data_IF_227671196238
#
_entry.id   IF_227671196238
#
_cell.length_a   1.000
_cell.length_b   1.000
_cell.length_c   1.000
_cell.angle_alpha   90.00
_cell.angle_beta   90.00
_cell.angle_gamma   90.00
#
_symmetry.space_group_name_H-M   'P 1'
#
loop_
_entity.id
_entity.type
_entity.pdbx_description
1 polymer ?
#
# COMPACT_ATOMS: atom_id res chain seq x y z
N UNK A 1 -1.54 5.52 13.24
CA UNK A 1 -1.73 4.14 12.85
C UNK A 1 -0.43 3.65 11.92
N UNK A 2 0.01 2.64 12.55
CA UNK A 2 1.17 2.28 11.74
C UNK A 2 2.82 2.29 12.86
N UNK A 3 3.70 2.28 12.47
CA UNK A 3 4.74 2.49 12.78
C UNK A 3 6.04 2.53 12.31
N UNK A 4 7.00 3.36 13.30
CA UNK A 4 8.05 4.64 12.85
C UNK A 4 9.56 3.25 13.35
N UNK A 5 10.08 2.54 12.29
CA UNK A 5 10.79 1.59 12.49
C UNK A 5 12.00 2.05 13.27
N UNK A 6 12.55 3.33 12.82
CA UNK A 6 14.18 3.99 13.22
C UNK A 6 13.29 4.68 14.41
N UNK A 7 12.69 4.60 15.48
CA UNK A 7 12.09 5.64 16.74
C UNK A 7 13.58 5.27 18.04
N UNK A 8 14.04 4.16 18.08
CA UNK A 8 14.97 4.11 19.09
C UNK A 8 15.69 4.80 18.64
N UNK A 9 16.64 4.86 17.41
CA UNK A 9 18.12 6.11 17.43
C UNK A 9 17.11 7.32 17.54
N UNK A 10 16.01 7.79 16.71
CA UNK A 10 15.51 9.22 16.91
C UNK A 10 14.97 9.21 18.68
N UNK A 11 14.57 8.44 19.40
CA UNK A 11 14.25 8.96 20.63
C UNK A 11 16.06 9.07 21.50
N UNK A 12 17.04 8.39 21.00
CA UNK A 12 17.88 8.97 21.66
C UNK A 12 18.35 10.23 20.89
N UNK A 13 18.65 10.59 20.25
CA UNK A 13 19.02 11.90 19.15
C UNK A 13 17.60 13.05 20.18
N UNK A 14 16.85 12.84 20.24
CA UNK A 14 15.49 13.50 21.07
C UNK A 14 16.14 13.59 23.04
N UNK A 15 16.56 12.89 23.89
CA UNK A 15 17.35 12.75 24.94
C UNK A 15 18.10 13.54 24.90
N UNK A 16 19.13 13.64 23.89
CA UNK A 16 20.38 14.26 24.19
C UNK A 16 19.93 15.73 23.13
N UNK A 17 19.10 16.14 23.24
CA UNK A 17 18.44 17.58 22.29
C UNK A 17 17.26 18.02 24.37
N UNK A 18 17.01 17.18 25.01
CA UNK A 18 16.38 17.71 26.31
C UNK A 18 15.62 17.07 26.60
N UNK A 19 14.67 16.20 25.43
CA UNK A 19 13.37 15.65 25.87
C UNK A 19 13.38 14.70 26.66
N UNK A 20 12.38 14.74 27.85
CA UNK A 20 12.37 13.85 28.62
C UNK A 20 10.86 12.58 28.32
N UNK A 21 11.12 11.52 28.40
CA UNK A 21 10.52 9.96 27.30
C UNK A 21 9.72 9.71 28.91
N UNK A 22 8.47 9.54 28.60
CA UNK A 22 7.44 8.73 29.86
C UNK A 22 7.11 7.51 29.06
N UNK A 23 7.04 7.28 28.17
CA UNK A 23 7.14 5.72 27.47
C UNK A 23 8.22 5.03 26.43
N UNK A 24 7.96 3.82 26.36
CA UNK A 24 8.54 3.84 25.15
C UNK A 24 8.05 3.16 23.80
N UNK A 25 7.21 4.14 23.82
CA UNK A 25 6.51 4.10 21.96
C UNK A 25 7.10 4.89 21.29
N UNK A 26 7.07 4.52 19.97
CA UNK A 26 7.51 5.37 18.95
C UNK A 26 6.48 6.23 18.69
N UNK A 27 4.93 6.66 18.56
CA UNK A 27 4.11 7.77 19.00
C UNK A 27 4.53 8.63 19.62
N UNK A 28 5.39 8.20 20.91
CA UNK A 28 6.03 9.26 21.74
C UNK A 28 7.37 10.39 21.22
N UNK A 29 7.85 9.74 19.81
CA UNK A 29 9.00 9.99 19.80
C UNK A 29 8.64 10.75 18.32
N UNK A 30 7.19 10.33 17.81
CA UNK A 30 6.25 11.52 16.55
C UNK A 30 6.10 13.04 17.00
N UNK A 31 5.55 12.54 18.66
CA UNK A 31 5.22 13.90 19.60
C UNK A 31 6.65 14.94 19.79
N UNK A 32 7.34 14.46 20.67
CA UNK A 32 8.93 14.99 20.32
C UNK A 32 9.65 15.42 19.26
N UNK A 33 9.47 14.90 18.47
CA UNK A 33 10.53 14.55 16.77
C UNK A 33 9.70 16.03 16.29
N UNK A 34 8.25 16.32 16.73
CA UNK A 34 7.48 17.11 15.76
C UNK A 34 7.76 18.93 16.52
N UNK A 35 8.02 18.77 17.94
CA UNK A 35 8.20 19.83 19.19
C UNK A 35 9.62 20.30 18.64
N UNK A 36 10.55 19.18 18.34
CA UNK A 36 12.25 19.72 17.87
C UNK A 36 12.19 19.81 16.36
N UNK A 37 11.71 19.18 15.34
CA UNK A 37 12.08 19.43 13.90
C UNK A 37 10.85 20.08 13.31
N UNK A 38 9.70 20.16 14.21
CA UNK A 38 8.58 20.52 13.03
C UNK A 38 8.63 19.73 11.58
N UNK A 39 7.81 20.42 10.73
CA UNK A 39 7.73 19.26 9.27
C UNK A 39 9.22 18.45 9.55
N UNK A 40 10.31 18.89 9.47
CA UNK A 40 11.72 18.11 8.94
C UNK A 40 11.56 16.57 9.64
N UNK A 41 10.67 16.77 11.20
CA UNK A 41 9.99 15.41 11.40
C UNK A 41 10.30 13.96 9.89
N UNK A 42 9.67 14.17 8.75
CA UNK A 42 9.17 13.92 8.11
C UNK A 42 10.15 13.00 7.33
N UNK A 43 11.44 13.92 7.18
CA UNK A 43 12.14 13.32 6.77
C UNK A 43 13.65 12.54 7.31
N UNK A 44 13.14 12.37 8.73
CA UNK A 44 14.49 11.89 9.31
C UNK A 44 13.23 10.30 9.50
N UNK A 45 11.86 9.99 10.29
CA UNK A 45 11.09 9.04 9.95
C UNK A 45 11.20 8.19 8.95
N UNK A 46 11.62 6.78 9.25
CA UNK A 46 11.43 5.92 8.69
C UNK A 46 10.56 4.59 9.02
N UNK A 47 8.76 4.89 8.65
CA UNK A 47 8.04 4.11 8.32
C UNK A 47 6.62 3.73 7.67
N UNK A 48 5.74 2.94 8.30
CA UNK A 48 4.46 3.10 7.62
C UNK A 48 3.51 3.80 8.92
N UNK A 49 2.93 4.86 8.20
CA UNK A 49 2.33 5.72 9.23
C UNK A 49 1.30 6.60 8.65
N UNK A 50 0.23 6.52 9.55
CA UNK A 50 -0.58 8.30 9.47
C UNK A 50 -0.54 8.44 11.01
N UNK A 51 -0.32 9.61 10.86
CA UNK A 51 -0.92 10.77 12.20
C UNK A 51 -1.22 11.82 12.28
N UNK A 52 -1.69 12.05 12.96
CA UNK A 52 -2.42 13.71 13.61
C UNK A 52 -1.79 14.06 14.98
N UNK A 53 -1.12 15.49 14.53
CA UNK A 53 -1.10 16.18 16.09
C UNK A 53 -1.72 17.02 16.01
N UNK A 54 -2.15 17.59 17.68
CA UNK A 54 -2.64 18.89 17.77
C UNK A 54 -1.68 19.82 18.11
N UNK A 55 -1.24 21.04 17.54
CA UNK A 55 -0.76 21.77 18.38
C UNK A 55 -1.19 22.93 18.87
N UNK A 56 -1.44 22.67 20.57
CA UNK A 56 -1.92 23.29 21.36
C UNK A 56 -1.30 25.21 21.29
N UNK A 57 -0.48 25.68 21.13
CA UNK A 57 0.45 27.04 20.44
C UNK A 57 -0.16 27.47 19.59
N UNK A 58 -0.01 27.07 18.30
CA UNK A 58 -0.48 27.30 16.77
C UNK A 58 -1.87 27.02 16.81
N UNK A 59 -2.64 26.35 17.50
CA UNK A 59 -3.55 25.86 17.76
C UNK A 59 -4.50 25.27 15.93
N UNK A 60 -3.52 24.09 15.72
CA UNK A 60 -2.98 23.96 14.31
C UNK A 60 -3.50 22.14 14.75
N UNK A 61 -4.13 21.67 13.53
CA UNK A 61 -3.79 20.02 13.44
C UNK A 61 -2.88 20.08 12.37
N UNK A 62 -1.65 19.36 12.97
CA UNK A 62 -0.76 18.96 11.57
C UNK A 62 -0.50 17.24 11.42
N UNK A 63 -1.10 16.72 10.19
CA UNK A 63 -0.62 15.31 10.19
C UNK A 63 0.16 14.91 9.02
N UNK A 64 -0.10 13.33 8.87
CA UNK A 64 0.92 13.38 7.61
C UNK A 64 0.80 11.62 7.46
N UNK A 65 0.90 11.26 5.99
CA UNK A 65 0.97 9.99 5.52
C UNK A 65 2.34 9.71 5.11
N UNK A 66 2.80 8.19 5.59
CA UNK A 66 3.76 7.50 4.77
C UNK A 66 3.73 7.36 3.62
N UNK A 67 5.39 7.66 3.07
CA UNK A 67 6.11 7.84 1.69
C UNK A 67 5.26 6.88 0.34
N UNK A 68 4.20 6.03 0.48
CA UNK A 68 3.93 5.51 -0.48
C UNK A 68 2.28 5.15 0.01
N UNK A 69 2.01 5.65 1.12
CA UNK A 69 0.07 5.48 1.63
C UNK A 69 0.30 4.06 1.94
N UNK A 70 1.20 3.34 2.48
CA UNK A 70 0.85 2.24 2.98
C UNK A 70 -0.41 2.38 4.21
N UNK A 71 -0.49 3.12 5.06
CA UNK A 71 -1.72 3.54 5.96
C UNK A 71 -2.46 4.36 5.62
N UNK A 72 -3.34 3.62 5.22
CA UNK A 72 -4.53 4.83 5.07
C UNK A 72 -5.00 5.88 5.64
N UNK A 73 -5.69 7.08 5.15
CA UNK A 73 -5.82 8.12 5.42
C UNK A 73 -7.42 8.69 4.65
N UNK A 74 -7.99 8.75 5.43
CA UNK A 74 -9.37 9.51 4.83
C UNK A 74 -9.88 10.72 6.12
N UNK A 75 -10.40 11.78 5.07
CA UNK A 75 -10.68 13.05 5.40
C UNK A 75 -11.61 13.88 4.47
N UNK A 76 -12.94 13.68 5.66
CA UNK A 76 -14.00 15.05 4.77
C UNK A 76 -14.13 16.03 5.61
N UNK A 77 -14.77 17.22 4.92
CA UNK A 77 -15.10 18.58 5.83
C UNK A 77 -17.04 18.58 5.12
N UNK A 78 -17.41 18.64 6.47
CA UNK A 78 -19.12 18.41 5.47
C UNK A 78 -19.81 19.54 6.92
N UNK A 79 -21.02 20.08 7.08
CA UNK A 79 -21.41 21.12 8.07
C UNK A 79 -20.68 21.56 8.69
N UNK A 80 -19.43 22.13 8.28
CA UNK A 80 -18.71 22.92 9.28
C UNK A 80 -17.41 22.04 9.98
N UNK A 81 -17.46 20.77 9.91
CA UNK A 81 -17.04 19.62 10.57
C UNK A 81 -16.09 19.45 9.88
N UNK A 82 -14.41 19.65 10.62
CA UNK A 82 -13.75 18.18 9.98
C UNK A 82 -13.68 17.38 10.40
N UNK A 83 -13.75 15.76 9.73
CA UNK A 83 -13.35 14.48 9.83
C UNK A 83 -12.22 14.24 9.17
N UNK A 84 -11.84 13.00 10.11
CA UNK A 84 -10.57 12.36 9.54
C UNK A 84 -10.57 11.07 10.46
N UNK A 85 -10.21 10.07 9.70
CA UNK A 85 -10.17 8.26 9.62
C UNK A 85 -8.89 7.70 9.35
N UNK A 86 -8.69 6.19 9.74
CA UNK A 86 -8.35 5.47 8.85
C UNK A 86 -9.57 4.67 8.01
N UNK A 87 -10.53 4.55 8.16
CA UNK A 87 -11.77 3.86 7.50
C UNK A 87 -12.58 4.68 7.40
N UNK A 88 -13.25 5.01 6.31
CA UNK A 88 -14.01 5.81 5.81
C UNK A 88 -15.62 5.45 6.82
N UNK A 89 -15.71 4.35 7.02
CA UNK A 89 -16.94 3.60 8.23
C UNK A 89 -16.72 4.56 9.10
N UNK A 90 -15.46 4.78 9.48
CA UNK A 90 -15.54 5.30 10.89
C UNK A 90 -16.27 6.91 11.14
N UNK A 91 -15.82 7.41 9.77
CA UNK A 91 -16.60 8.87 9.38
C UNK A 91 -18.13 8.76 9.25
N UNK A 92 -18.63 7.54 9.09
CA UNK A 92 -20.18 7.39 8.88
C UNK A 92 -20.97 7.54 10.14
N UNK A 93 -20.20 7.35 10.66
CA UNK A 93 -20.98 7.32 12.40
C UNK A 93 -20.86 9.20 13.05
N UNK A 94 -20.54 9.83 12.13
CA UNK A 94 -20.65 11.62 12.88
C UNK A 94 -21.73 11.86 12.51
N UNK A 95 -22.63 12.69 13.43
CA UNK A 95 -23.78 13.25 12.83
C UNK A 95 -23.72 14.14 11.99
N UNK A 96 -23.08 14.39 11.89
CA UNK A 96 -22.58 15.91 10.47
C UNK A 96 -21.92 14.90 9.22
N UNK A 97 -22.26 13.99 9.09
CA UNK A 97 -21.53 13.09 7.75
C UNK A 97 -22.83 13.07 6.97
N UNK A 98 -22.74 13.32 5.27
CA UNK A 98 -23.54 13.73 4.24
C UNK A 98 -23.17 12.14 3.53
N UNK A 99 -24.21 11.22 3.49
CA UNK A 99 -23.89 9.76 2.98
C UNK A 99 -24.55 10.10 1.38
N UNK A 100 -23.66 10.69 0.58
CA UNK A 100 -24.15 10.45 -1.00
C UNK A 100 -22.77 9.64 -1.73
N UNK A 101 -23.51 9.18 -3.06
CA UNK A 101 -22.26 8.67 -3.87
C UNK A 101 -21.78 10.03 -5.13
N UNK A 102 -20.47 9.47 -4.30
CA UNK A 102 -19.70 10.04 -6.01
C UNK A 102 -19.80 9.44 -7.34
N UNK A 103 -20.76 9.88 -7.87
CA UNK A 103 -21.15 9.00 -9.71
C UNK A 103 -19.49 9.53 -10.23
N UNK A 104 -18.61 10.60 -9.83
CA UNK A 104 -17.61 10.84 -10.64
C UNK A 104 -16.63 9.58 -10.60
N UNK A 105 -16.33 8.55 -9.74
CA UNK A 105 -15.56 7.89 -9.25
C UNK A 105 -15.95 6.30 -9.72
N UNK A 106 -17.38 6.52 -10.45
CA UNK A 106 -17.44 5.14 -11.25
C UNK A 106 -16.41 4.78 -12.19
N UNK A 107 -16.74 5.66 -12.88
CA UNK A 107 -15.85 5.87 -14.59
C UNK A 107 -14.20 5.23 -14.19
N UNK A 108 -13.69 5.99 -13.73
CA UNK A 108 -12.46 5.63 -13.33
C UNK A 108 -12.00 4.16 -12.79
N UNK A 109 -12.88 4.32 -12.21
CA UNK A 109 -13.07 2.55 -11.42
C UNK A 109 -13.23 1.79 -12.53
N UNK A 110 -14.46 1.84 -13.03
CA UNK A 110 -14.60 0.65 -14.24
C UNK A 110 -13.43 0.43 -15.16
N UNK A 111 -12.70 1.26 -15.59
CA UNK A 111 -11.44 1.50 -16.12
C UNK A 111 -9.98 1.03 -15.13
N UNK A 112 -9.94 1.87 -14.15
CA UNK A 112 -9.04 1.60 -13.30
C UNK A 112 -8.70 0.48 -12.13
N UNK A 113 -10.23 -0.55 -12.10
CA UNK A 113 -10.16 -0.66 -11.09
C UNK A 113 -10.50 -0.05 -9.33
N UNK A 114 -10.18 0.67 -9.15
CA UNK A 114 -9.58 1.97 -8.06
C UNK A 114 -10.28 3.41 -8.72
N UNK A 115 -11.25 4.42 -7.87
CA UNK A 115 -11.55 5.42 -7.99
C UNK A 115 -10.36 6.36 -9.16
N UNK A 116 -9.25 6.35 -8.72
CA UNK A 116 -8.23 7.02 -9.87
C UNK A 116 -8.57 9.15 -9.63
N UNK A 117 -8.97 8.69 -8.61
CA UNK A 117 -9.21 10.78 -8.22
C UNK A 117 -9.37 10.09 -6.68
N UNK A 118 -8.70 11.66 -6.34
CA UNK A 118 -8.32 12.30 -4.45
C UNK A 118 -9.77 11.67 -3.83
N UNK A 119 -10.48 12.10 -4.66
CA UNK A 119 -11.77 11.70 -4.13
C UNK A 119 -12.46 10.42 -4.20
N UNK A 120 -13.18 9.59 -2.75
CA UNK A 120 -13.94 8.47 -2.86
C UNK A 120 -14.94 8.25 -3.52
N UNK A 121 -15.54 6.83 -3.59
CA UNK A 121 -16.93 6.47 -3.69
C UNK A 121 -18.10 7.24 -2.77
N UNK A 122 -17.21 8.15 -1.92
CA UNK A 122 -18.18 8.96 -0.82
C UNK A 122 -18.17 10.51 -1.01
N UNK A 123 -18.91 11.25 -1.87
CA UNK A 123 -19.00 12.64 -2.04
C UNK A 123 -18.41 13.38 -0.88
N UNK A 124 -17.16 14.11 -0.80
CA UNK A 124 -16.67 14.72 0.05
C UNK A 124 -15.60 14.24 0.79
N UNK A 125 -15.92 12.90 0.42
CA UNK A 125 -14.73 12.05 1.51
C UNK A 125 -13.27 11.92 0.03
N UNK A 126 -11.95 12.51 0.90
CA UNK A 126 -11.23 12.58 0.04
C UNK A 126 -10.02 11.53 1.04
N UNK A 127 -8.94 11.18 0.14
CA UNK A 127 -7.59 10.19 0.63
C UNK A 127 -6.69 11.35 0.10
N UNK A 128 -6.13 11.62 1.99
CA UNK A 128 -4.58 12.14 1.89
C UNK A 128 -3.57 11.65 0.83
N UNK A 129 -3.06 11.97 -0.34
CA UNK A 129 -2.18 11.75 -1.13
C UNK A 129 -0.70 11.30 -0.25
N UNK A 130 -0.05 10.11 -0.72
CA UNK A 130 0.97 9.07 0.27
C UNK A 130 1.84 10.53 -0.12
N UNK A 131 2.90 10.56 0.61
CA UNK A 131 4.32 11.03 0.94
C UNK A 131 3.72 12.87 0.81
N UNK A 132 2.42 12.80 1.23
CA UNK A 132 1.97 14.29 1.75
C UNK A 132 1.75 14.87 3.37
N UNK A 133 1.80 15.47 3.83
CA UNK A 133 1.24 16.35 5.19
C UNK A 133 0.20 17.34 4.69
N UNK A 134 -0.16 17.56 5.88
CA UNK A 134 -1.79 18.78 5.67
C UNK A 134 -1.17 19.27 7.38
N UNK A 135 -1.98 20.99 7.30
CA UNK A 135 -2.09 21.69 8.23
C UNK A 135 -3.73 21.97 8.15
N UNK A 136 -4.36 22.10 9.27
CA UNK A 136 -5.32 22.56 9.50
C UNK A 136 -5.97 23.82 10.37
N UNK A 137 -6.10 24.79 10.09
CA UNK A 137 -6.31 25.69 11.06
C UNK A 137 -7.20 27.17 10.37
N UNK A 138 -7.74 27.36 11.90
CA UNK A 138 -8.88 28.35 11.33
C UNK A 138 -9.79 28.00 10.37
N UNK A 139 -10.16 26.42 10.18
CA UNK A 139 -11.52 26.17 8.98
C UNK A 139 -10.39 25.61 7.90
N UNK A 140 -9.39 26.20 7.99
CA UNK A 140 -8.42 25.88 5.91
C UNK A 140 -7.49 24.72 6.31
N UNK A 141 -7.74 23.88 5.30
CA UNK A 141 -6.72 23.01 4.94
C UNK A 141 -5.48 23.38 3.97
N UNK A 142 -4.18 23.23 4.43
CA UNK A 142 -3.22 23.34 3.06
C UNK A 142 -2.31 21.66 3.04
N UNK A 143 -2.36 21.36 2.00
CA UNK A 143 -1.40 20.06 1.87
C UNK A 143 -0.40 19.94 1.52
N UNK A 144 0.82 19.70 1.70
CA UNK A 144 2.16 19.70 1.12
C UNK A 144 2.81 18.64 0.57
N UNK A 145 3.24 18.15 -0.17
CA UNK A 145 4.56 17.23 -0.75
C UNK A 145 5.68 17.43 0.32
N UNK A 146 5.77 15.94 0.83
CA UNK A 146 7.40 16.09 1.39
C UNK A 146 7.87 14.82 0.66
N UNK A 147 7.85 13.96 0.15
CA UNK A 147 8.32 13.10 -0.29
C UNK A 147 7.72 12.88 -2.23
N UNK A 148 8.44 12.74 -3.10
CA UNK A 148 8.50 12.09 -4.63
C UNK A 148 9.31 11.25 -4.57
N UNK A 149 8.73 10.45 -5.49
CA UNK A 149 9.65 9.14 -5.79
C UNK A 149 10.59 9.97 -7.12
N UNK A 150 11.26 9.47 -7.62
CA UNK A 150 12.38 10.25 -9.01
C UNK A 150 13.19 8.77 -9.09
N UNK A 151 12.64 8.37 -9.67
CA UNK A 151 13.86 6.89 -11.06
C UNK A 151 14.97 7.70 -11.53
N UNK A 152 15.67 7.03 -11.56
CA UNK A 152 16.58 7.51 -12.19
C UNK A 152 17.25 6.26 -12.59
N UNK A 153 17.90 6.29 -14.48
CA UNK A 153 18.10 5.40 -15.10
C UNK A 153 19.87 5.07 -14.40
N UNK A 154 19.99 3.89 -14.37
CA UNK A 154 21.88 3.90 -14.12
C UNK A 154 22.59 2.34 -15.09
N UNK A 155 23.67 2.99 -15.36
CA UNK A 155 23.96 1.99 -15.66
C UNK A 155 24.59 0.78 -15.06
N UNK A 156 24.78 0.44 -13.74
CA UNK A 156 25.29 -0.28 -13.45
C UNK A 156 25.46 -1.70 -13.77
N UNK A 157 26.26 -2.50 -13.62
CA UNK A 157 25.89 -4.21 -13.73
C UNK A 157 25.50 -4.74 -13.10
N UNK A 158 25.11 -5.91 -13.16
CA UNK A 158 24.30 -6.82 -13.00
C UNK A 158 24.84 -7.23 -11.31
N UNK A 159 25.79 -7.67 -11.09
CA UNK A 159 26.47 -8.41 -10.01
C UNK A 159 26.22 -7.24 -8.90
N UNK A 160 27.57 -5.87 -9.24
CA UNK A 160 27.35 -5.43 -8.31
C UNK A 160 25.95 -3.88 -7.46
N UNK A 161 24.72 -4.51 -9.10
CA UNK A 161 23.49 -4.52 -8.63
C UNK A 161 22.75 -5.16 -7.70
N UNK A 162 22.59 -6.29 -7.85
CA UNK A 162 22.56 -8.00 -6.96
C UNK A 162 22.70 -7.91 -5.58
N UNK A 163 24.10 -7.48 -5.30
CA UNK A 163 24.64 -7.43 -3.99
C UNK A 163 23.84 -5.98 -3.30
N UNK A 164 23.59 -4.72 -4.06
CA UNK A 164 23.26 -3.49 -3.82
C UNK A 164 21.75 -3.87 -2.79
N UNK A 165 20.91 -4.75 -3.95
CA UNK A 165 19.38 -5.30 -3.53
C UNK A 165 19.36 -6.17 -2.29
N UNK A 166 20.40 -7.16 -2.15
CA UNK A 166 20.07 -7.56 -1.59
C UNK A 166 20.06 -7.66 0.06
N UNK A 167 21.85 -6.69 0.11
CA UNK A 167 21.71 -5.80 0.95
C UNK A 167 20.39 -4.79 1.99
N UNK A 168 19.92 -4.01 0.69
CA UNK A 168 19.08 -2.83 1.12
C UNK A 168 17.74 -3.42 1.66
N UNK A 169 17.15 -4.76 0.94
CA UNK A 169 16.03 -5.89 0.99
C UNK A 169 16.33 -6.40 2.53
N UNK A 170 17.32 -6.94 3.01
CA UNK A 170 17.67 -7.06 3.67
C UNK A 170 17.60 -6.52 5.44
N UNK A 171 18.26 -4.89 5.05
CA UNK A 171 17.79 -4.11 6.16
C UNK A 171 16.77 -3.88 6.45
N UNK A 172 15.87 -3.87 5.25
CA UNK A 172 14.02 -3.54 5.10
C UNK A 172 13.75 -4.38 6.09
N UNK A 173 13.74 -5.91 5.67
CA UNK A 173 13.13 -6.96 6.47
C UNK A 173 13.46 -6.85 7.74
N UNK A 174 14.99 -6.36 7.99
CA UNK A 174 14.92 -6.78 10.05
C UNK A 174 14.73 -5.69 10.33
N UNK A 175 13.93 -3.76 9.54
CA UNK A 175 13.53 -3.24 10.27
C UNK A 175 12.36 -3.24 10.52
N UNK A 176 11.45 -4.23 9.44
CA UNK A 176 9.68 -4.21 9.95
C UNK A 176 9.78 -5.45 10.99
N UNK A 177 10.37 -6.05 11.52
CA UNK A 177 10.78 -7.21 12.79
C UNK A 177 11.04 -6.41 13.74
N UNK A 178 11.04 -4.66 13.53
CA UNK A 178 11.23 -4.17 14.95
C UNK A 178 9.09 -4.39 15.49
N UNK A 179 9.65 -4.93 16.61
CA UNK A 179 7.90 -5.36 16.98
C UNK A 179 8.49 -6.00 18.83
N UNK A 180 6.90 -5.43 19.66
CA UNK A 180 6.91 -5.76 20.77
C UNK A 180 6.11 -7.12 21.19
N UNK A 181 5.77 -7.86 19.82
CA UNK A 181 4.87 -8.66 19.74
C UNK A 181 5.78 -9.41 18.57
N UNK A 182 5.82 -10.93 18.67
CA UNK A 182 6.27 -11.88 17.36
C UNK A 182 5.50 -11.57 16.29
N UNK A 183 6.67 -11.67 15.50
CA UNK A 183 6.51 -11.62 13.96
C UNK A 183 6.22 -12.66 13.06
N UNK A 184 5.12 -13.25 12.26
CA UNK A 184 4.97 -14.22 11.70
C UNK A 184 5.25 -13.93 9.74
N UNK A 185 5.24 -14.50 9.12
CA UNK A 185 5.35 -13.88 7.18
C UNK A 185 4.28 -14.98 6.87
N UNK A 186 3.88 -14.03 6.18
CA UNK A 186 2.93 -14.84 4.64
C UNK A 186 3.74 -15.35 3.30
N UNK A 187 3.58 -17.07 3.17
CA UNK A 187 4.80 -16.98 2.63
C UNK A 187 3.40 -18.20 1.58
N UNK A 188 4.14 -17.67 0.15
CA UNK A 188 3.64 -18.39 -0.96
C UNK A 188 4.83 -19.29 -1.35
N UNK A 189 4.34 -19.88 -2.86
CA UNK A 189 5.50 -20.01 -3.20
C UNK A 189 6.28 -19.22 -4.59
N UNK A 190 6.10 -17.88 -4.43
CA UNK A 190 6.45 -16.63 -5.38
C UNK A 190 7.76 -16.54 -4.80
N UNK A 191 8.63 -15.66 -5.36
CA UNK A 191 10.04 -15.13 -5.05
C UNK A 191 9.83 -14.09 -3.79
N UNK A 192 9.14 -13.21 -3.73
CA UNK A 192 9.01 -11.87 -2.85
C UNK A 192 8.92 -12.75 -1.63
N UNK A 193 7.83 -13.15 -1.43
CA UNK A 193 7.34 -13.71 -0.44
C UNK A 193 8.29 -14.65 0.73
N UNK A 194 8.86 -15.40 -0.47
CA UNK A 194 10.15 -16.75 -0.08
C UNK A 194 11.26 -15.95 0.26
N UNK A 195 11.50 -15.15 -0.41
CA UNK A 195 12.45 -14.57 0.08
C UNK A 195 12.60 -13.18 1.22
N UNK A 196 11.69 -12.38 1.64
CA UNK A 196 11.19 -12.18 2.68
C UNK A 196 11.34 -13.13 3.85
N UNK A 197 10.70 -14.17 4.15
CA UNK A 197 10.87 -15.07 4.96
C UNK A 197 11.86 -16.15 5.23
N UNK A 198 12.70 -16.02 3.94
CA UNK A 198 14.07 -16.90 4.32
C UNK A 198 15.16 -15.81 5.11
N UNK A 199 14.55 -14.44 5.04
CA UNK A 199 15.49 -13.51 5.83
C UNK A 199 14.67 -13.04 7.05
N UNK A 200 14.13 -12.93 7.13
CA UNK A 200 13.15 -12.74 8.19
C UNK A 200 13.32 -14.16 9.41
N UNK A 201 12.94 -15.01 8.53
CA UNK A 201 13.39 -16.64 9.53
C UNK A 201 12.24 -16.41 10.78
N UNK A 202 11.05 -16.30 10.93
CA UNK A 202 10.12 -16.07 11.55
C UNK A 202 9.78 -17.54 12.14
N UNK A 203 9.15 -17.45 13.11
CA UNK A 203 9.15 -18.84 14.15
C UNK A 203 7.44 -19.50 13.00
N UNK A 204 6.57 -18.77 12.86
CA UNK A 204 5.87 -18.83 11.98
C UNK A 204 5.48 -18.58 10.56
N UNK A 205 5.00 -19.12 10.20
CA UNK A 205 4.49 -18.43 8.36
C UNK A 205 3.59 -19.26 7.88
N UNK A 206 2.64 -18.82 7.46
CA UNK A 206 1.16 -18.56 6.86
C UNK A 206 0.80 -19.04 5.43
N UNK A 207 0.37 -19.85 4.87
CA UNK A 207 -0.20 -19.79 3.80
C UNK A 207 -1.58 -19.96 3.45
N UNK A 208 -1.94 -20.03 2.40
CA UNK A 208 -3.50 -20.38 2.07
C UNK A 208 -3.68 -21.01 0.22
N UNK A 209 -4.70 -22.03 0.14
CA UNK A 209 -4.18 -22.83 -1.03
C UNK A 209 -5.80 -22.99 -1.23
N UNK A 210 -6.20 -22.77 -2.88
CA UNK A 210 -7.35 -23.52 -3.32
C UNK A 210 -7.65 -25.14 -3.43
N UNK A 211 -8.71 -25.35 -2.77
CA UNK A 211 -8.90 -26.67 -2.52
C UNK A 211 -9.16 -27.54 -3.52
N UNK A 212 -8.94 -27.23 -4.68
CA UNK A 212 -9.29 -28.60 -6.53
C UNK A 212 -8.33 -27.55 -7.44
N UNK A 213 -7.55 -28.19 -7.63
CA UNK A 213 -6.80 -27.46 -8.81
C UNK A 213 -5.63 -28.44 -9.17
N UNK A 214 -5.11 -28.03 -10.22
CA UNK A 214 -3.68 -28.25 -10.68
C UNK A 214 -2.41 -27.51 -9.92
N UNK A 215 -2.21 -26.48 -9.30
CA UNK A 215 -1.68 -25.26 -9.31
C UNK A 215 -2.19 -25.01 -7.81
N UNK A 216 -1.59 -25.52 -6.30
CA UNK A 216 -1.84 -25.60 -5.46
C UNK A 216 -0.39 -24.68 -4.39
N UNK A 217 -1.12 -23.45 -4.58
CA UNK A 217 0.21 -22.42 -3.76
C UNK A 217 0.61 -23.29 -2.21
N UNK A 218 0.04 -23.27 -1.37
CA UNK A 218 0.06 -23.94 -0.09
C UNK A 218 0.63 -24.89 0.14
N UNK A 219 0.52 -26.01 -1.11
CA UNK A 219 1.54 -27.05 -1.26
C UNK A 219 2.71 -26.60 -1.30
N UNK A 220 3.14 -26.12 -2.95
CA UNK A 220 4.59 -25.06 -2.78
C UNK A 220 5.28 -24.61 -1.79
N UNK A 221 4.36 -23.66 -1.18
CA UNK A 221 4.80 -22.80 0.18
C UNK A 221 5.23 -24.24 1.29
N UNK A 222 4.09 -25.02 1.73
CA UNK A 222 4.96 -26.30 2.56
C UNK A 222 6.13 -26.93 2.05
N UNK A 223 6.68 -27.35 0.86
CA UNK A 223 7.58 -27.63 0.63
C UNK A 223 8.76 -26.59 0.85
N UNK A 224 8.70 -25.31 0.50
CA UNK A 224 9.94 -24.42 0.53
C UNK A 224 10.06 -24.34 1.99
N UNK A 225 8.83 -24.50 2.80
CA UNK A 225 8.90 -24.31 4.04
C UNK A 225 9.94 -24.98 5.29
N UNK A 226 10.18 -26.50 4.22
CA UNK A 226 10.31 -27.37 4.79
C UNK A 226 12.37 -27.42 4.39
N UNK A 227 11.99 -26.53 3.55
CA UNK A 227 13.61 -26.77 2.51
C UNK A 227 14.41 -25.49 3.21
N UNK A 228 13.98 -24.64 3.61
CA UNK A 228 14.46 -23.61 4.55
C UNK A 228 14.43 -23.50 5.74
N UNK A 229 13.82 -24.89 6.24
CA UNK A 229 13.72 -25.13 7.44
C UNK A 229 12.79 -23.58 8.18
N UNK A 230 11.63 -23.99 7.98
CA UNK A 230 10.69 -23.02 8.75
C UNK A 230 9.28 -23.64 9.09
N UNK A 231 8.27 -23.30 9.69
CA UNK A 231 7.25 -24.15 10.18
C UNK A 231 6.19 -23.12 9.65
N UNK A 232 5.27 -23.87 8.42
CA UNK A 232 4.35 -23.18 7.66
C UNK A 232 3.03 -24.22 8.53
N UNK A 233 2.05 -22.66 8.34
CA UNK A 233 0.58 -23.48 8.41
C UNK A 233 -0.25 -23.08 7.35
N UNK A 234 -1.15 -24.12 6.83
CA UNK A 234 -1.57 -23.52 5.64
C UNK A 234 -2.76 -24.25 5.77
N UNK A 235 -3.56 -23.61 5.21
CA UNK A 235 -5.40 -23.77 5.56
C UNK A 235 -5.47 -23.76 3.63
N UNK A 236 -6.40 -24.84 3.44
CA UNK A 236 -7.23 -24.49 2.23
C UNK A 236 -8.87 -24.00 1.74
N UNK A 237 -9.09 -23.25 1.04
CA UNK A 237 -10.29 -22.18 1.32
C UNK A 237 -11.24 -22.76 -0.04
N UNK A 238 -12.19 -22.68 0.30
CA UNK A 238 -13.43 -23.36 -0.73
C UNK A 238 -14.09 -22.10 -1.58
N UNK A 239 -14.91 -22.52 -2.70
CA UNK A 239 -15.35 -21.40 -3.25
C UNK A 239 -16.72 -20.93 -2.84
N UNK A 240 -17.09 -21.80 -1.87
CA UNK A 240 -17.93 -21.57 -0.96
C UNK A 240 -17.98 -20.51 0.07
N UNK A 241 -17.28 -20.73 0.98
CA UNK A 241 -16.41 -19.65 1.69
C UNK A 241 -15.67 -18.81 1.29
N UNK A 242 -14.95 -18.55 0.28
CA UNK A 242 -14.83 -17.31 -0.59
C UNK A 242 -16.15 -16.67 -0.90
N UNK A 243 -16.97 -16.71 -1.64
CA UNK A 243 -18.18 -16.27 -1.73
C UNK A 243 -19.05 -15.93 -0.73
N UNK A 244 -18.87 -16.49 0.45
CA UNK A 244 -19.71 -15.88 1.80
C UNK A 244 -19.36 -14.96 2.40
N UNK A 245 -18.05 -15.40 2.48
CA UNK A 245 -17.38 -13.91 2.73
C UNK A 245 -17.32 -12.64 2.07
N UNK A 246 -17.16 -12.28 1.10
CA UNK A 246 -16.97 -11.46 -0.06
C UNK A 246 -17.86 -10.03 0.55
N UNK A 247 -19.01 -9.86 0.91
CA UNK A 247 -19.71 -8.97 1.67
C UNK A 247 -18.95 -8.34 2.82
N UNK A 248 -18.61 -9.18 3.90
CA UNK A 248 -17.66 -8.49 5.06
C UNK A 248 -16.31 -8.40 4.43
N UNK A 249 -15.60 -9.33 3.54
CA UNK A 249 -14.33 -8.41 2.55
C UNK A 249 -14.67 -6.87 2.11
N UNK A 250 -15.85 -6.43 1.71
CA UNK A 250 -16.45 -5.50 1.04
C UNK A 250 -16.45 -4.32 2.25
N UNK A 251 -16.72 -5.10 2.83
CA UNK A 251 -17.10 -3.82 4.39
C UNK A 251 -15.78 -3.32 5.11
N UNK A 252 -14.62 -4.47 4.90
CA UNK A 252 -13.66 -3.98 5.58
C UNK A 252 -12.90 -2.73 4.70
N UNK A 253 -12.97 -3.16 3.27
CA UNK A 253 -12.11 -2.45 1.93
C UNK A 253 -13.15 -0.86 2.34
N UNK A 254 -14.05 -0.76 2.72
CA UNK A 254 -14.73 0.50 2.50
C UNK A 254 -14.87 1.15 1.12
N UNK A 255 -14.13 0.79 0.35
CA UNK A 255 -14.46 1.08 -1.21
C UNK A 255 -14.92 -0.19 -2.10
N UNK A 256 -15.57 -0.45 -3.11
CA UNK A 256 -15.21 -1.46 -3.68
C UNK A 256 -14.00 -1.43 -4.46
N UNK A 257 -13.80 -2.77 -4.09
CA UNK A 257 -12.25 -3.69 -4.54
C UNK A 257 -12.61 -4.82 -5.91
N UNK A 258 -12.32 -5.05 -7.11
CA UNK A 258 -12.43 -5.73 -7.85
C UNK A 258 -11.10 -6.97 -7.86
N UNK A 259 -10.34 -6.69 -6.87
CA UNK A 259 -8.64 -7.21 -6.82
C UNK A 259 -9.34 -9.07 -6.28
N UNK A 260 -9.26 -9.98 -6.81
CA UNK A 260 -9.43 -10.86 -6.50
C UNK A 260 -8.83 -11.27 -5.44
N UNK A 261 -7.68 -10.97 -5.40
CA UNK A 261 -6.26 -11.30 -3.89
C UNK A 261 -6.87 -10.45 -2.51
N UNK A 262 -7.99 -10.11 -3.06
CA UNK A 262 -8.12 -9.37 -1.05
C UNK A 262 -9.20 -10.79 -0.77
N UNK A 263 -9.34 -11.65 -1.33
CA UNK A 263 -10.27 -13.32 -0.96
C UNK A 263 -9.27 -13.80 -0.10
N UNK A 264 -8.25 -14.60 -0.56
CA UNK A 264 -7.03 -14.91 0.26
C UNK A 264 -7.03 -14.28 1.29
N UNK A 265 -6.30 -12.80 0.98
CA UNK A 265 -5.54 -12.23 1.81
C UNK A 265 -6.30 -11.69 3.36
N UNK A 266 -7.57 -11.90 2.89
CA UNK A 266 -8.76 -12.01 4.07
C UNK A 266 -8.44 -13.40 5.22
N UNK A 267 -8.68 -14.50 4.16
CA UNK A 267 -8.43 -15.98 4.92
C UNK A 267 -7.05 -16.23 5.45
N UNK A 268 -6.24 -15.71 5.00
CA UNK A 268 -4.48 -15.41 5.48
C UNK A 268 -4.08 -14.81 6.73
N UNK A 269 -5.21 -13.68 6.80
CA UNK A 269 -4.77 -12.69 7.81
C UNK A 269 -5.70 -13.12 9.10
N UNK A 270 -7.00 -14.01 8.60
CA UNK A 270 -7.36 -14.75 9.63
C UNK A 270 -6.63 -15.72 10.36
N UNK A 271 -6.16 -16.92 9.47
CA UNK A 271 -5.18 -17.75 9.90
C UNK A 271 -4.40 -17.21 10.89
N UNK A 272 -3.32 -16.08 10.26
CA UNK A 272 -2.01 -15.65 11.08
C UNK A 272 -2.54 -15.07 12.11
N UNK A 273 -3.87 -14.56 12.38
CA UNK A 273 -4.20 -13.65 13.52
C UNK A 273 -4.71 -14.90 14.95
N UNK A 274 -4.76 -15.83 14.47
CA UNK A 274 -4.99 -16.67 15.40
C UNK A 274 -3.25 -17.26 16.62
N UNK A 275 -2.16 -17.04 15.80
CA UNK A 275 -1.06 -16.74 16.17
C UNK A 275 -0.28 -15.96 16.76
N UNK A 276 -0.65 -14.97 15.79
CA UNK A 276 0.54 -13.78 15.99
C UNK A 276 -0.42 -12.37 15.57
N UNK A 277 0.28 -11.09 16.24
CA UNK A 277 -0.36 -10.17 15.78
C UNK A 277 -0.04 -9.32 14.33
N UNK A 278 1.34 -9.76 13.75
CA UNK A 278 2.18 -8.87 12.96
C UNK A 278 2.63 -10.02 11.78
N UNK A 279 2.47 -9.54 10.75
CA UNK A 279 3.18 -10.66 9.40
C UNK A 279 3.85 -9.45 8.63
N UNK A 280 5.13 -9.88 7.91
CA UNK A 280 5.31 -10.23 6.78
C UNK A 280 5.18 -10.47 5.68
N UNK A 281 5.21 -9.75 4.80
CA UNK A 281 5.05 -10.06 3.40
C UNK A 281 5.71 -9.47 2.37
N UNK A 282 5.36 -10.18 0.97
CA UNK A 282 6.50 -9.58 0.09
C UNK A 282 5.55 -9.04 -1.11
N UNK A 283 4.53 -7.97 -0.76
CA UNK A 283 3.54 -6.92 -1.67
C UNK A 283 4.81 -5.46 -1.47
N UNK A 284 4.51 -5.19 -2.78
CA UNK A 284 5.16 -4.07 -3.47
C UNK A 284 6.65 -4.73 -3.89
N UNK A 285 7.24 -5.55 -4.22
CA UNK A 285 7.73 -6.22 -4.45
C UNK A 285 7.70 -6.11 -6.07
N UNK A 286 6.89 -6.36 -7.03
CA UNK A 286 6.19 -6.19 -8.39
C UNK A 286 6.22 -5.15 -8.95
N UNK A 287 6.10 -4.02 -8.04
CA UNK A 287 5.73 -2.55 -8.32
C UNK A 287 7.18 -2.28 -8.05
N UNK A 288 8.17 -2.18 -7.38
CA UNK A 288 9.36 -1.70 -7.00
C UNK A 288 10.48 -2.40 -8.27
N UNK A 289 10.35 -3.95 -8.61
CA UNK A 289 11.29 -4.67 -9.45
C UNK A 289 10.49 -4.98 -10.30
N UNK A 290 9.39 -4.38 -10.89
CA UNK A 290 8.86 -5.04 -12.26
C UNK A 290 8.24 -5.79 -12.60
N UNK A 291 7.92 -6.95 -11.64
CA UNK A 291 7.73 -8.31 -11.21
C UNK A 291 6.46 -8.70 -12.31
N UNK A 292 5.76 -7.97 -12.64
CA UNK A 292 4.39 -8.03 -13.48
C UNK A 292 4.45 -8.43 -14.76
N UNK A 293 4.02 -9.63 -15.38
CA UNK A 293 4.08 -9.49 -16.70
C UNK A 293 3.85 -8.43 -17.63
N UNK A 294 2.77 -7.77 -17.40
CA UNK A 294 2.43 -6.78 -17.70
C UNK A 294 3.72 -5.66 -18.45
N UNK A 295 4.45 -5.35 -17.30
CA UNK A 295 5.80 -4.64 -17.35
C UNK A 295 6.71 -4.81 -18.92
N UNK A 296 6.58 -6.52 -19.33
CA UNK A 296 7.32 -7.04 -20.07
C UNK A 296 7.05 -6.62 -21.55
N UNK A 297 5.87 -6.19 -21.66
CA UNK A 297 4.35 -5.75 -22.79
C UNK A 297 5.23 -4.80 -23.64
N UNK A 298 5.22 -4.07 -22.67
CA UNK A 298 6.04 -2.01 -22.70
C UNK A 298 7.32 -2.20 -23.43
N UNK A 299 8.03 -3.02 -23.60
CA UNK A 299 9.45 -3.41 -24.20
C UNK A 299 9.63 -3.96 -25.44
N UNK A 300 8.24 -5.00 -25.68
CA UNK A 300 7.92 -5.59 -26.66
C UNK A 300 7.10 -4.56 -28.07
N UNK A 301 6.61 -3.59 -27.52
CA UNK A 301 6.05 -2.27 -28.18
C UNK A 301 6.34 -1.68 -28.13
N UNK A 302 7.25 -0.97 -28.00
CA UNK A 302 8.16 -0.08 -28.35
C UNK A 302 7.96 0.87 -29.83
N UNK A 303 7.97 -0.23 -30.82
CA UNK A 303 7.27 0.04 -32.34
C UNK A 303 6.09 0.73 -32.14
N UNK A 304 5.44 0.29 -31.80
CA UNK A 304 3.62 0.59 -31.34
C UNK A 304 4.01 1.79 -30.90
N UNK A 305 4.32 2.68 -30.02
CA UNK A 305 4.59 3.42 -29.27
C UNK A 305 5.10 5.02 -30.14
N UNK A 306 5.94 4.57 -30.77
CA UNK A 306 6.18 5.33 -32.36
C UNK A 306 4.92 5.35 -32.72
N UNK A 307 4.47 4.77 -33.38
CA UNK A 307 3.31 4.48 -34.37
C UNK A 307 2.09 5.37 -33.68
N UNK A 308 1.58 5.33 -32.43
CA UNK A 308 0.26 5.72 -32.10
C UNK A 308 1.05 7.47 -31.82
N UNK A 309 2.27 7.77 -31.36
CA UNK A 309 2.38 8.90 -31.14
C UNK A 309 2.23 9.60 -32.78
N UNK A 310 2.84 8.92 -33.79
CA UNK A 310 2.90 9.77 -35.10
C UNK A 310 0.59 9.51 -35.57
N UNK A 311 -0.30 8.54 -35.06
CA UNK A 311 -1.47 8.73 -35.20
C UNK A 311 -2.10 9.31 -34.31
N UNK A 312 -1.54 10.06 -33.58
CA UNK A 312 -1.59 11.41 -32.27
C UNK A 312 -2.18 12.61 -33.59
N UNK A 313 -0.94 12.96 -34.54
CA UNK A 313 -1.23 13.69 -35.36
C UNK A 313 -2.05 13.72 -36.40
N UNK A 314 -2.51 12.57 -36.94
CA UNK A 314 -3.90 12.38 -37.83
C UNK A 314 -4.80 13.42 -37.49
N UNK A 315 -5.85 13.70 -38.45
CA UNK A 315 -7.06 14.19 -38.82
C UNK A 315 -8.01 13.25 -38.21
N UNK A 316 -8.81 14.35 -36.96
CA UNK A 316 -9.47 13.30 -36.27
C UNK A 316 -10.47 12.18 -36.92
N UNK A 317 -10.96 12.77 -38.22
CA UNK A 317 -11.50 11.29 -39.16
C UNK A 317 -11.09 10.45 -39.72
N UNK A 318 -9.46 10.68 -39.52
CA UNK A 318 -8.75 9.40 -40.36
C UNK A 318 -8.35 8.85 -39.12
N UNK A 319 -8.27 9.07 -37.46
CA UNK A 319 -7.80 8.44 -36.40
C UNK A 319 -9.13 7.46 -36.02
N UNK A 320 -10.63 8.26 -36.37
CA UNK A 320 -11.68 7.34 -36.38
C UNK A 320 -12.08 6.45 -36.84
N UNK A 321 -11.78 6.43 -38.67
CA UNK A 321 -11.48 4.91 -39.67
C UNK A 321 -10.27 4.17 -39.28
N UNK A 322 -9.25 4.46 -38.76
CA UNK A 322 -8.76 3.82 -38.05
C UNK A 322 -9.09 2.91 -36.79
N UNK A 323 -9.68 3.59 -35.85
CA UNK A 323 -10.50 2.80 -35.03
C UNK A 323 -11.54 2.04 -35.25
N UNK A 324 -11.96 2.46 -36.31
CA UNK A 324 -13.37 1.38 -36.54
C UNK A 324 -12.89 0.01 -37.39
N UNK A 325 -11.30 0.38 -38.15
CA UNK A 325 -10.67 -1.14 -38.69
C UNK A 325 -10.30 -2.06 -38.07
N UNK A 326 -10.04 -1.64 -36.50
CA UNK A 326 -9.30 -2.33 -35.56
C UNK A 326 -10.41 -2.79 -34.47
N UNK A 327 -11.83 -2.15 -34.95
CA UNK A 327 -13.13 -2.83 -34.18
C UNK A 327 -13.12 -4.36 -34.60
N UNK A 328 -12.81 -5.13 -33.39
CA UNK A 328 -13.13 -6.58 -34.28
C UNK A 328 -11.86 -7.30 -35.08
N UNK A 329 -10.76 -7.03 -34.33
CA UNK A 329 -9.50 -7.56 -34.51
C UNK A 329 -9.10 -7.49 -33.13
N UNK A 330 -8.93 -8.93 -32.39
CA UNK A 330 -8.62 -9.31 -31.19
C UNK A 330 -7.06 -9.04 -30.65
N UNK A 331 -6.33 -8.06 -30.44
CA UNK A 331 -5.62 -7.78 -29.65
C UNK A 331 -5.41 -8.36 -28.40
N UNK A 332 -5.63 -9.46 -28.36
CA UNK A 332 -5.71 -10.00 -27.35
C UNK A 332 -4.08 -9.16 -26.19
N UNK A 333 -4.44 -8.92 -25.28
CA UNK A 333 -3.78 -8.52 -24.23
C UNK A 333 -3.13 -6.61 -24.55
N UNK A 334 -3.83 -6.19 -25.67
CA UNK A 334 -3.78 -4.26 -24.88
C UNK A 334 -4.52 -4.10 -24.08
N UNK A 335 -5.48 -4.45 -23.94
CA UNK A 335 -6.80 -3.85 -23.14
C UNK A 335 -6.14 -3.85 -21.44
N UNK A 336 -6.09 -4.28 -21.05
CA UNK A 336 -5.37 -4.24 -19.71
C UNK A 336 -4.62 -3.51 -19.29
N UNK A 337 -4.24 -2.14 -20.17
CA UNK A 337 -3.28 -1.10 -20.11
C UNK A 337 -3.51 0.20 -20.12
N UNK A 338 -4.82 0.74 -19.01
CA UNK A 338 -5.13 1.89 -19.64
C UNK A 338 -6.63 2.45 -18.42
#
# INVERSE_FOLDING_TARGET
>A
NGEIYNYQPLREQLIEAGHTFTTKSDTEVLLHGYEEWGVELLQKIRGMFTFVIWDRTKRELFGARDHFGIKPFYYAKMNGTFMYASEIKSLLQHPDFVKELNEKALKPYMTFQYPAIGETFFKGVFKLPEGHYFTYRDGKMSIHEYYDEHFRESSTQLDPLVDTIDRTVCDSVKAHQIADVEVGSFLSSGVDSSYVAAVARPEHTYSIGFGKGTYNESQQAGELAKLIDLNNTAEALTDEEAFAAFPRIQWHLDEPDSNPNCVPLYFLSALAAKDVKVVLSGEGADELFAGYIDYGVHTKFKPIKVLTRWLGHLPAGARHAIAQWCKGKTFHGAWHMY
#
